data_IF_789466802258
#
_entry.id   IF_789466802258
#
_cell.length_a   1.000
_cell.length_b   1.000
_cell.length_c   1.000
_cell.angle_alpha   90.00
_cell.angle_beta   90.00
_cell.angle_gamma   90.00
#
_symmetry.space_group_name_H-M   'P 1'
#
loop_
_entity.id
_entity.type
_entity.pdbx_description
1 polymer ?
#
# COMPACT_ATOMS: atom_id res chain seq x y z
N UNK A 1 -5.27 -66.15 55.08
CA UNK A 1 -5.82 -65.69 54.22
C UNK A 1 -5.58 -64.64 54.23
N UNK A 2 -5.30 -63.59 55.21
CA UNK A 2 -4.77 -62.44 55.13
C UNK A 2 -3.25 -61.77 55.46
N UNK A 3 -2.32 -62.72 55.24
CA UNK A 3 -1.11 -61.81 55.37
C UNK A 3 -0.54 -61.59 54.17
N UNK A 4 -0.84 -62.33 53.05
CA UNK A 4 -0.69 -62.99 51.36
C UNK A 4 -1.09 -61.11 50.90
N UNK A 5 -2.46 -61.04 51.20
CA UNK A 5 -3.35 -59.95 50.50
C UNK A 5 -3.00 -58.45 51.45
N UNK A 6 -2.35 -58.57 51.88
CA UNK A 6 -1.90 -57.63 52.72
C UNK A 6 -0.77 -56.89 52.02
N UNK A 7 0.84 -58.29 51.74
CA UNK A 7 1.97 -57.89 51.29
C UNK A 7 1.81 -57.32 49.48
N UNK A 8 0.59 -58.31 49.22
CA UNK A 8 0.43 -57.65 47.16
C UNK A 8 -0.23 -56.79 47.32
N UNK A 9 -1.10 -55.99 48.30
CA UNK A 9 -1.61 -54.40 48.63
C UNK A 9 -0.38 -53.43 48.49
N UNK A 10 1.04 -54.03 49.53
CA UNK A 10 1.76 -52.94 49.63
C UNK A 10 2.53 -53.08 48.44
N UNK A 11 3.04 -53.93 47.86
CA UNK A 11 3.41 -54.30 46.32
C UNK A 11 2.89 -53.21 45.25
N UNK A 12 2.05 -53.63 45.09
CA UNK A 12 0.66 -53.00 43.80
C UNK A 12 0.74 -51.28 44.13
N UNK A 13 0.43 -50.63 45.94
CA UNK A 13 0.71 -49.23 46.01
C UNK A 13 2.30 -48.78 45.67
N UNK A 14 2.91 -49.51 46.03
CA UNK A 14 4.78 -49.32 45.88
C UNK A 14 5.06 -49.21 44.09
N UNK A 15 4.23 -50.11 43.45
CA UNK A 15 4.19 -49.87 42.23
C UNK A 15 3.77 -49.28 41.13
N UNK A 16 2.36 -48.47 41.94
CA UNK A 16 1.73 -47.38 41.34
C UNK A 16 2.17 -46.15 41.43
N UNK A 17 2.58 -46.34 42.75
CA UNK A 17 3.49 -44.47 43.10
C UNK A 17 4.31 -44.73 42.49
N UNK A 18 5.76 -45.76 42.04
CA UNK A 18 6.66 -45.27 41.13
C UNK A 18 6.41 -45.33 39.66
N UNK A 19 5.29 -46.18 39.17
CA UNK A 19 4.64 -45.79 37.84
C UNK A 19 4.04 -44.04 37.30
N UNK A 20 3.18 -43.33 38.93
CA UNK A 20 3.05 -42.22 38.74
C UNK A 20 3.89 -41.05 38.47
N UNK A 21 5.09 -41.85 39.60
CA UNK A 21 6.31 -40.66 39.93
C UNK A 21 7.24 -40.71 38.79
N UNK A 22 7.26 -41.79 38.03
CA UNK A 22 8.57 -42.00 36.76
C UNK A 22 7.80 -41.18 35.41
N UNK A 23 6.22 -41.58 35.13
CA UNK A 23 5.46 -41.01 33.87
C UNK A 23 5.32 -39.38 34.01
N UNK A 24 4.80 -38.96 35.54
CA UNK A 24 4.83 -37.57 35.48
C UNK A 24 6.39 -36.42 35.50
N UNK A 25 7.19 -37.46 35.80
CA UNK A 25 8.60 -36.62 35.41
C UNK A 25 8.76 -36.67 34.09
N UNK A 26 8.86 -37.56 33.25
CA UNK A 26 8.74 -37.98 31.81
C UNK A 26 8.30 -36.62 31.13
N UNK A 27 6.59 -36.85 31.36
CA UNK A 27 5.80 -35.76 30.64
C UNK A 27 6.08 -34.27 31.08
N UNK A 28 6.26 -34.20 32.42
CA UNK A 28 6.93 -32.62 32.63
C UNK A 28 8.15 -32.58 32.13
N UNK A 29 9.19 -33.38 31.96
CA UNK A 29 10.31 -33.08 31.17
C UNK A 29 10.44 -32.60 29.77
N UNK A 30 9.27 -33.27 28.80
CA UNK A 30 8.57 -33.29 27.67
C UNK A 30 8.30 -32.17 27.60
N UNK A 31 6.75 -31.36 28.52
CA UNK A 31 6.54 -30.20 28.26
C UNK A 31 7.46 -29.56 28.28
N UNK A 32 8.38 -28.96 29.63
CA UNK A 32 9.40 -28.34 29.21
C UNK A 32 10.22 -28.31 28.23
N UNK A 33 10.67 -29.31 27.86
CA UNK A 33 11.72 -29.31 26.06
C UNK A 33 10.85 -28.81 24.88
N UNK A 34 9.48 -28.61 24.93
CA UNK A 34 8.60 -28.60 24.06
C UNK A 34 8.67 -26.77 24.79
N UNK A 35 8.47 -26.57 25.71
CA UNK A 35 8.43 -25.01 25.79
C UNK A 35 9.47 -24.24 25.92
N UNK A 36 10.95 -24.46 26.38
CA UNK A 36 11.81 -24.01 25.61
C UNK A 36 12.27 -23.95 23.81
N UNK A 37 11.95 -24.75 23.29
CA UNK A 37 12.30 -25.10 22.21
C UNK A 37 11.05 -24.20 21.29
N UNK A 38 9.44 -23.73 21.80
CA UNK A 38 8.95 -22.86 21.60
C UNK A 38 9.43 -21.03 21.87
N UNK A 39 9.87 -21.17 23.33
CA UNK A 39 10.36 -19.98 23.49
C UNK A 39 11.57 -19.53 22.98
N UNK A 40 12.25 -20.62 22.15
CA UNK A 40 13.68 -20.25 21.26
C UNK A 40 13.31 -19.92 19.95
N UNK A 41 11.97 -20.33 19.29
CA UNK A 41 11.52 -19.66 18.28
C UNK A 41 11.07 -18.64 18.39
N UNK A 42 10.15 -18.43 19.01
CA UNK A 42 9.81 -16.94 19.62
C UNK A 42 10.84 -15.85 19.70
N UNK A 43 12.16 -16.23 20.52
CA UNK A 43 13.35 -15.64 20.56
C UNK A 43 13.77 -15.18 19.38
N UNK A 44 14.48 -16.49 18.51
CA UNK A 44 14.95 -16.01 16.89
C UNK A 44 14.11 -15.10 15.91
N UNK A 45 12.48 -14.89 16.21
CA UNK A 45 11.83 -14.70 15.26
C UNK A 45 12.46 -13.06 16.17
N UNK A 46 12.16 -12.92 16.96
CA UNK A 46 12.51 -11.57 17.69
C UNK A 46 13.70 -10.45 16.84
N UNK A 47 14.73 -11.40 17.53
CA UNK A 47 15.99 -11.21 16.97
C UNK A 47 16.00 -11.24 15.55
N UNK A 48 15.44 -11.82 14.75
CA UNK A 48 15.57 -11.49 13.54
C UNK A 48 15.10 -10.11 12.68
N UNK A 49 13.79 -9.82 13.41
CA UNK A 49 12.91 -8.80 13.20
C UNK A 49 13.81 -7.25 13.79
N UNK A 50 14.31 -7.84 14.49
CA UNK A 50 15.43 -6.58 15.27
C UNK A 50 16.65 -6.13 14.65
N UNK A 51 17.33 -6.92 14.04
CA UNK A 51 18.03 -6.95 13.27
C UNK A 51 17.84 -6.88 12.09
N UNK A 52 16.60 -6.55 10.97
CA UNK A 52 16.34 -6.18 9.85
C UNK A 52 16.09 -4.54 10.19
N UNK A 53 15.38 -4.47 11.15
CA UNK A 53 14.99 -2.55 11.56
C UNK A 53 16.37 -2.30 11.46
N UNK A 54 17.61 -2.29 12.38
CA UNK A 54 18.82 -2.05 12.46
C UNK A 54 19.56 -1.77 11.44
N UNK A 55 19.31 -2.46 10.60
CA UNK A 55 19.76 -2.79 8.78
C UNK A 55 19.41 -1.65 8.22
N UNK A 56 18.00 -1.84 7.78
CA UNK A 56 17.59 -1.26 6.96
C UNK A 56 17.33 0.52 7.11
N UNK A 57 18.22 1.37 6.90
CA UNK A 57 18.66 3.05 6.71
C UNK A 57 17.06 3.07 5.10
N UNK A 58 16.18 4.07 5.62
CA UNK A 58 15.36 4.35 5.06
C UNK A 58 15.93 4.67 3.28
N UNK A 59 15.53 5.04 2.43
CA UNK A 59 15.73 5.59 1.23
C UNK A 59 14.88 6.74 1.52
N UNK A 60 15.78 8.01 1.72
CA UNK A 60 15.24 9.19 2.12
C UNK A 60 15.02 9.55 -0.17
N UNK A 61 13.94 10.53 0.06
CA UNK A 61 13.39 10.60 -1.15
C UNK A 61 13.20 12.06 -1.77
N UNK A 62 13.86 12.76 -2.53
CA UNK A 62 13.62 14.24 -2.68
C UNK A 62 12.05 14.65 -2.52
N UNK A 63 11.79 16.04 -1.81
CA UNK A 63 10.41 16.64 -1.55
C UNK A 63 10.11 17.38 -1.93
N UNK A 64 9.25 18.03 -2.73
CA UNK A 64 8.64 19.41 -3.30
C UNK A 64 8.27 19.91 -2.08
N UNK A 65 9.21 21.65 -2.08
CA UNK A 65 8.19 22.52 -0.94
C UNK A 65 6.71 22.95 -1.69
N UNK A 66 5.70 23.56 -1.00
CA UNK A 66 4.32 23.92 -0.76
C UNK A 66 4.66 25.52 -2.30
N UNK A 67 3.52 25.13 -2.99
CA UNK A 67 3.79 26.15 -4.10
C UNK A 67 1.86 26.63 -3.82
N UNK A 68 1.95 27.92 -2.83
CA UNK A 68 0.71 28.49 -2.61
C UNK A 68 -0.33 28.97 -3.69
N UNK A 69 0.27 29.31 -4.65
CA UNK A 69 0.20 30.04 -5.36
C UNK A 69 -0.46 29.61 -7.14
N UNK A 70 -0.10 27.97 -6.73
CA UNK A 70 -0.92 26.46 -7.62
C UNK A 70 -2.02 26.42 -6.79
N UNK A 71 -3.21 27.51 -8.07
CA UNK A 71 -4.36 26.48 -7.64
C UNK A 71 -5.44 25.34 -7.96
N UNK A 72 -5.48 24.09 -7.34
CA UNK A 72 -5.96 23.13 -8.07
C UNK A 72 -7.47 23.40 -7.94
N UNK A 73 -8.20 22.86 -8.62
CA UNK A 73 -9.71 23.21 -9.02
C UNK A 73 -10.00 21.31 -9.00
N UNK A 74 -10.24 21.02 -7.73
CA UNK A 74 -10.42 19.83 -7.14
C UNK A 74 -12.14 19.09 -7.30
N UNK A 75 -12.99 20.57 -7.48
CA UNK A 75 -14.31 20.07 -7.77
C UNK A 75 -14.61 19.77 -8.96
N UNK A 76 -14.79 18.17 -9.50
CA UNK A 76 -14.72 18.07 -10.90
C UNK A 76 -16.37 18.51 -11.35
N UNK A 77 -17.50 18.66 -10.36
CA UNK A 77 -18.86 19.16 -11.27
C UNK A 77 -18.29 20.73 -11.84
N UNK A 78 -17.40 21.50 -11.41
CA UNK A 78 -17.17 22.94 -12.02
C UNK A 78 -16.87 22.29 -13.29
N UNK A 79 -16.13 21.45 -14.28
CA UNK A 79 -15.94 21.18 -15.27
C UNK A 79 -17.17 20.57 -16.27
N UNK A 80 -18.13 20.32 -15.37
CA UNK A 80 -19.51 19.69 -16.19
C UNK A 80 -19.94 20.65 -17.31
N UNK A 81 -20.08 22.08 -17.04
CA UNK A 81 -20.86 22.83 -17.91
C UNK A 81 -19.92 22.76 -19.16
N UNK A 82 -18.57 22.87 -19.08
CA UNK A 82 -17.86 23.27 -20.17
C UNK A 82 -17.37 22.00 -21.01
N UNK A 83 -17.07 21.07 -20.49
CA UNK A 83 -16.74 19.69 -20.87
C UNK A 83 -17.84 18.21 -20.59
N UNK A 84 -19.28 18.51 -21.23
CA UNK A 84 -19.96 18.05 -20.90
C UNK A 84 -20.08 16.63 -21.40
N UNK A 85 -19.29 16.12 -21.97
CA UNK A 85 -19.39 14.64 -22.43
C UNK A 85 -18.08 14.15 -21.38
N UNK A 86 -16.80 14.88 -21.62
CA UNK A 86 -16.18 14.37 -20.88
C UNK A 86 -16.15 14.04 -19.05
N UNK A 87 -17.14 15.05 -18.70
CA UNK A 87 -17.94 14.97 -17.24
C UNK A 87 -18.67 13.90 -16.88
N UNK A 88 -19.73 13.90 -18.10
CA UNK A 88 -20.83 12.54 -18.18
C UNK A 88 -20.20 11.17 -18.54
N UNK A 89 -19.02 10.80 -19.51
CA UNK A 89 -18.51 10.01 -19.41
C UNK A 89 -17.63 9.28 -18.06
N UNK A 90 -16.61 10.24 -17.55
CA UNK A 90 -16.40 9.86 -16.26
C UNK A 90 -17.14 9.51 -15.28
N UNK A 91 -18.65 10.53 -15.28
CA UNK A 91 -19.13 10.12 -13.84
C UNK A 91 -19.79 8.70 -14.51
N UNK A 92 -19.61 8.11 -15.58
CA UNK A 92 -20.61 6.59 -15.59
C UNK A 92 -19.90 5.87 -15.15
N UNK A 93 -18.75 5.50 -14.65
CA UNK A 93 -17.88 5.08 -13.60
C UNK A 93 -18.64 4.48 -12.56
N UNK A 94 -19.32 5.34 -12.34
CA UNK A 94 -20.37 4.97 -11.39
C UNK A 94 -21.51 4.30 -11.20
N UNK A 95 -21.38 3.42 -12.58
CA UNK A 95 -22.36 2.07 -12.99
C UNK A 95 -22.41 1.26 -13.86
N UNK A 96 -23.33 0.35 -13.82
CA UNK A 96 -22.63 -1.42 -14.24
C UNK A 96 -21.71 -2.01 -13.73
N UNK A 97 -20.30 -2.12 -13.84
CA UNK A 97 -19.52 -3.11 -13.54
C UNK A 97 -18.87 -1.99 -12.73
N UNK A 98 -18.63 -0.37 -12.75
CA UNK A 98 -18.18 -0.15 -11.83
C UNK A 98 -19.01 0.27 -10.26
N UNK A 99 -20.28 -0.29 -10.50
CA UNK A 99 -21.09 0.26 -8.87
C UNK A 99 -20.96 -1.19 -8.10
N UNK A 100 -20.19 -2.80 -8.60
CA UNK A 100 -19.95 -3.78 -7.66
C UNK A 100 -18.66 -4.19 -7.26
N UNK A 101 -19.20 -4.39 -5.55
CA UNK A 101 -17.75 -4.58 -4.94
C UNK A 101 -17.77 -6.19 -5.20
N UNK A 102 -16.66 -6.50 -5.51
CA UNK A 102 -16.50 -8.14 -5.80
C UNK A 102 -14.87 -8.21 -4.54
N UNK A 103 -15.74 -9.03 -3.02
CA UNK A 103 -14.75 -9.58 -2.08
C UNK A 103 -13.58 -10.35 -2.50
N UNK A 104 -12.51 -10.03 -3.02
CA UNK A 104 -11.47 -10.97 -3.75
C UNK A 104 -10.69 -11.58 -2.61
N UNK A 105 -10.54 -11.69 -1.49
CA UNK A 105 -10.38 -12.33 -0.40
C UNK A 105 -11.31 -13.60 -0.08
N UNK A 106 -12.82 -13.13 0.08
CA UNK A 106 -13.74 -13.94 0.38
C UNK A 106 -13.83 -15.22 -0.87
N UNK A 107 -13.46 -14.51 -2.18
CA UNK A 107 -13.48 -15.69 -3.39
C UNK A 107 -11.83 -16.31 -3.50
N UNK A 108 -10.87 -15.76 -3.09
CA UNK A 108 -9.81 -16.59 -2.45
C UNK A 108 -9.05 -16.86 -1.16
N UNK A 109 -9.59 -17.47 -0.59
CA UNK A 109 -9.12 -17.03 1.15
C UNK A 109 -7.53 -17.46 1.21
N UNK A 110 -6.65 -18.10 0.67
CA UNK A 110 -5.37 -18.17 0.04
C UNK A 110 -4.66 -16.84 0.31
N UNK A 111 -5.31 -15.64 -0.09
CA UNK A 111 -4.71 -14.35 0.32
C UNK A 111 -5.05 -14.11 1.58
N UNK A 112 -5.67 -14.37 2.55
CA UNK A 112 -5.82 -14.06 4.41
C UNK A 112 -4.39 -14.38 4.13
N UNK A 113 -4.40 -15.76 3.71
CA UNK A 113 -3.09 -16.66 4.64
C UNK A 113 -1.94 -15.86 4.01
N UNK A 114 -1.34 -15.57 2.50
CA UNK A 114 0.05 -15.35 2.26
C UNK A 114 -0.14 -13.86 2.63
N UNK A 115 -1.35 -12.49 3.12
CA UNK A 115 -1.16 -11.59 3.89
C UNK A 115 -1.31 -11.41 5.26
N UNK A 116 -0.86 -12.86 6.30
CA UNK A 116 -1.49 -13.13 7.25
C UNK A 116 -0.15 -11.78 7.99
N UNK A 117 -0.70 -11.01 8.98
CA UNK A 117 0.07 -9.94 9.40
C UNK A 117 -0.22 -8.57 8.94
N UNK A 118 -0.20 -8.71 7.76
CA UNK A 118 -0.91 -7.24 7.03
C UNK A 118 -2.38 -6.70 7.00
N UNK A 119 -2.36 -5.69 6.68
CA UNK A 119 -3.52 -5.27 6.40
C UNK A 119 -4.31 -5.46 5.34
N UNK A 120 -3.90 -6.18 4.53
CA UNK A 120 -4.51 -7.03 3.22
C UNK A 120 -5.12 -8.54 3.57
N UNK A 121 -5.16 -9.03 4.56
CA UNK A 121 -5.37 -9.98 5.08
C UNK A 121 -6.85 -9.66 5.77
N UNK A 122 -6.97 -8.23 6.29
CA UNK A 122 -8.10 -7.71 6.67
C UNK A 122 -9.43 -7.58 5.61
N UNK A 123 -9.06 -6.95 4.71
CA UNK A 123 -10.22 -6.87 3.59
C UNK A 123 -9.25 -6.23 2.47
N UNK A 124 -9.38 -7.31 1.16
CA UNK A 124 -9.20 -6.97 -0.44
C UNK A 124 -10.34 -7.23 -0.82
N UNK A 125 -10.72 -6.17 -1.90
CA UNK A 125 -11.83 -6.21 -3.04
C UNK A 125 -11.09 -5.93 -4.25
N UNK A 126 -11.68 -6.44 -5.44
CA UNK A 126 -11.38 -6.10 -6.51
C UNK A 126 -11.43 -4.59 -6.98
N UNK A 127 -10.88 -4.03 -8.05
CA UNK A 127 -11.06 -2.31 -8.41
C UNK A 127 -12.92 -2.19 -8.55
N UNK A 128 -12.78 -1.24 -8.62
CA UNK A 128 -14.15 -0.68 -9.34
C UNK A 128 -14.28 1.08 -9.84
N UNK A 129 -15.16 1.14 -10.06
CA UNK A 129 -15.15 2.86 -10.68
C UNK A 129 -14.44 3.65 -10.45
N UNK A 130 -13.67 4.67 -10.74
CA UNK A 130 -12.77 5.36 -10.37
C UNK A 130 -13.98 6.48 -9.48
N UNK A 131 -15.01 6.74 -9.46
CA UNK A 131 -16.41 7.07 -8.90
C UNK A 131 -15.92 7.39 -7.57
N UNK A 132 -15.85 5.78 -6.79
CA UNK A 132 -15.98 5.17 -6.02
C UNK A 132 -14.65 5.02 -4.87
N UNK A 133 -13.57 6.08 -5.52
CA UNK A 133 -12.16 5.54 -4.95
C UNK A 133 -12.36 6.26 -3.42
N UNK A 134 -12.61 7.58 -3.24
CA UNK A 134 -12.69 8.08 -2.25
C UNK A 134 -13.63 7.47 -1.14
N UNK A 135 -15.00 6.55 -1.42
CA UNK A 135 -15.77 5.90 -0.86
C UNK A 135 -14.87 4.46 -0.27
N UNK A 136 -14.23 3.91 -1.20
CA UNK A 136 -13.61 2.49 -0.86
C UNK A 136 -12.78 3.10 -0.12
N UNK A 137 -11.57 3.91 -0.07
CA UNK A 137 -10.41 3.67 0.97
C UNK A 137 -11.21 4.66 2.51
N UNK A 138 -12.00 4.75 2.30
CA UNK A 138 -12.68 5.40 3.69
C UNK A 138 -13.37 4.35 4.07
N UNK A 139 -14.13 3.03 3.37
CA UNK A 139 -15.32 2.04 3.91
C UNK A 139 -13.49 1.04 4.24
N UNK A 140 -12.77 0.87 3.68
CA UNK A 140 -12.06 -0.72 3.56
C UNK A 140 -11.68 -0.91 4.71
N UNK A 141 -11.73 -2.22 5.64
CA UNK A 141 -11.50 -2.14 7.09
C UNK A 141 -9.35 -1.74 6.97
N UNK A 142 -8.85 -1.69 5.85
CA UNK A 142 -7.40 -1.43 5.95
C UNK A 142 -7.30 0.08 6.51
N UNK A 143 -7.66 0.71 6.86
CA UNK A 143 -8.03 2.29 6.76
C UNK A 143 -7.90 1.80 8.70
N UNK A 144 -8.89 1.24 9.02
CA UNK A 144 -9.04 1.11 10.54
C UNK A 144 -10.28 1.93 11.02
N UNK A 145 -10.52 2.27 12.16
CA UNK A 145 -11.72 3.45 12.77
C UNK A 145 -10.60 4.66 13.71
N UNK A 146 -9.85 5.16 13.23
CA UNK A 146 -9.49 6.28 13.84
C UNK A 146 -10.26 7.15 14.83
N UNK A 147 -9.76 7.56 15.66
CA UNK A 147 -10.49 8.14 16.49
C UNK A 147 -10.45 9.52 16.85
N UNK A 148 -8.93 10.40 16.43
CA UNK A 148 -8.31 11.62 15.72
C UNK A 148 -7.79 11.69 14.67
N UNK A 149 -6.85 12.82 14.61
CA UNK A 149 -6.53 13.15 13.12
C UNK A 149 -4.95 12.25 13.02
N UNK A 150 -4.55 12.15 14.58
CA UNK A 150 -3.15 11.64 14.58
C UNK A 150 -3.12 10.13 14.89
N UNK A 151 -4.49 9.61 14.80
CA UNK A 151 -4.67 8.15 14.92
C UNK A 151 -5.11 7.02 13.70
N UNK A 152 -4.86 5.91 13.83
CA UNK A 152 -5.29 5.07 12.61
C UNK A 152 -3.69 4.47 12.03
N UNK A 153 -4.10 2.77 11.54
CA UNK A 153 -2.66 2.32 11.02
C UNK A 153 -2.41 2.91 9.73
N UNK A 154 -3.14 3.78 8.70
CA UNK A 154 -2.64 4.15 7.67
C UNK A 154 -1.82 5.49 7.95
N UNK A 155 -1.08 5.68 6.92
CA UNK A 155 -0.57 7.37 6.55
C UNK A 155 -1.07 7.81 5.78
N UNK A 156 -0.87 9.05 5.68
CA UNK A 156 -1.62 10.17 4.46
C UNK A 156 -1.54 9.64 3.28
N UNK A 157 -0.30 8.75 2.77
CA UNK A 157 0.05 8.42 1.53
C UNK A 157 -0.78 7.48 0.94
N UNK A 158 -1.98 6.41 1.67
CA UNK A 158 -3.23 5.89 1.50
C UNK A 158 -3.74 6.87 0.41
N UNK A 159 -4.33 7.95 0.80
CA UNK A 159 -5.36 9.07 -0.11
C UNK A 159 -4.50 9.36 -1.54
N UNK A 160 -3.00 9.03 -1.64
CA UNK A 160 -2.14 9.80 -2.97
C UNK A 160 -2.74 9.54 -4.20
N UNK A 161 -3.39 8.25 -4.39
CA UNK A 161 -4.17 7.93 -5.56
C UNK A 161 -5.53 7.70 -5.67
N UNK A 162 -6.74 8.82 -4.73
CA UNK A 162 -7.63 9.00 -4.54
C UNK A 162 -8.56 10.01 -5.17
N UNK A 163 -7.87 10.92 -5.35
CA UNK A 163 -8.33 11.73 -5.89
C UNK A 163 -7.76 13.47 -6.13
N UNK A 164 -8.43 14.75 -6.88
CA UNK A 164 -7.79 15.51 -7.07
C UNK A 164 -7.33 16.63 -5.78
N UNK A 165 -8.13 16.59 -4.87
CA UNK A 165 -7.53 17.32 -3.88
C UNK A 165 -6.32 16.34 -3.06
N UNK A 166 -5.60 15.55 -3.96
CA UNK A 166 -3.73 15.10 -3.70
C UNK A 166 -3.07 16.61 -3.88
N UNK A 167 -3.54 16.42 -5.01
CA UNK A 167 -2.41 17.59 -5.65
C UNK A 167 -2.78 18.62 -5.31
N UNK A 168 -3.78 19.30 -5.14
CA UNK A 168 -4.31 20.49 -4.45
C UNK A 168 -3.75 20.87 -2.43
N UNK A 169 -3.73 19.11 -2.05
CA UNK A 169 -2.67 19.28 -0.49
C UNK A 169 -1.45 19.96 -1.04
N UNK A 170 -0.61 18.75 -1.63
CA UNK A 170 0.66 18.80 -1.71
C UNK A 170 1.01 20.09 -2.38
N UNK A 171 0.33 20.72 -3.10
CA UNK A 171 1.13 22.45 -3.81
C UNK A 171 0.56 23.27 -2.27
N UNK A 172 -0.39 23.37 -1.61
CA UNK A 172 -0.64 24.21 -0.26
C UNK A 172 0.07 23.73 0.66
N UNK A 173 0.59 22.28 1.58
CA UNK A 173 1.42 22.04 2.39
C UNK A 173 3.01 21.41 1.92
N UNK A 174 2.78 21.04 0.94
CA UNK A 174 4.60 20.91 0.06
C UNK A 174 4.15 18.73 0.84
N UNK A 175 4.97 18.38 0.16
CA UNK A 175 5.20 17.34 -0.24
C UNK A 175 5.66 16.22 1.05
N UNK A 176 6.53 17.01 2.00
CA UNK A 176 6.97 16.72 3.13
C UNK A 176 5.85 16.31 3.84
N UNK A 177 5.02 17.71 4.43
CA UNK A 177 4.37 17.85 5.51
C UNK A 177 2.74 17.25 4.94
N UNK A 178 2.47 16.94 3.60
CA UNK A 178 1.73 16.02 3.28
C UNK A 178 1.35 14.74 3.74
N UNK A 179 2.94 13.73 3.44
CA UNK A 179 3.28 12.35 3.44
C UNK A 179 3.35 12.37 5.17
N UNK A 180 3.84 13.37 5.84
CA UNK A 180 4.15 12.87 7.48
C UNK A 180 3.05 12.75 8.10
N UNK A 181 1.63 13.73 7.80
CA UNK A 181 0.47 12.95 8.16
C UNK A 181 0.01 11.82 8.24
N UNK A 182 -0.79 11.52 9.06
CA UNK A 182 -1.65 10.56 9.18
C UNK A 182 -2.92 10.46 8.31
N UNK A 183 -3.33 9.21 7.59
CA UNK A 183 -4.62 8.93 6.89
C UNK A 183 -5.73 10.12 7.12
N UNK A 184 -6.27 9.66 8.98
CA UNK A 184 -7.25 10.23 9.65
C UNK A 184 -7.39 11.99 9.26
N UNK A 185 -6.21 12.32 9.18
CA UNK A 185 -5.77 13.94 9.01
C UNK A 185 -6.27 14.70 7.61
N UNK A 186 -6.35 13.68 7.01
CA UNK A 186 -6.56 13.84 5.40
C UNK A 186 -8.21 14.02 5.24
N UNK A 187 -8.95 12.73 6.19
CA UNK A 187 -10.45 12.78 5.78
C UNK A 187 -11.41 14.02 5.58
N UNK A 188 -10.77 14.84 6.63
CA UNK A 188 -12.41 16.05 5.83
C UNK A 188 -11.53 16.94 4.85
N UNK A 189 -10.33 16.63 4.42
CA UNK A 189 -9.74 17.61 3.21
C UNK A 189 -9.64 17.07 1.68
N UNK A 190 -9.91 15.24 1.95
CA UNK A 190 -10.09 14.32 0.68
C UNK A 190 -11.34 14.18 0.63
N UNK A 191 -11.94 15.03 -0.32
CA UNK A 191 -13.47 14.34 -0.80
C UNK A 191 -13.81 14.14 -2.13
N UNK A 192 -13.33 14.98 -2.74
CA UNK A 192 -13.23 14.94 -4.25
C UNK A 192 -12.62 12.98 -4.85
N UNK A 193 -13.49 12.40 -5.56
CA UNK A 193 -13.02 11.41 -5.94
C UNK A 193 -11.55 11.79 -7.26
N UNK A 194 -11.04 10.82 -8.11
CA UNK A 194 -10.49 10.49 -8.98
C UNK A 194 -11.12 11.45 -10.13
N UNK A 195 -10.26 12.32 -10.76
CA UNK A 195 -11.65 13.43 -11.85
C UNK A 195 -10.45 14.10 -12.24
N UNK A 196 -10.71 15.34 -12.71
CA UNK A 196 -10.09 16.16 -14.00
C UNK A 196 -8.82 16.77 -13.53
N UNK A 197 -8.39 17.11 -12.60
CA UNK A 197 -7.51 17.72 -12.19
C UNK A 197 -6.28 16.71 -11.71
N UNK A 198 -6.72 15.13 -11.75
CA UNK A 198 -5.33 14.12 -11.53
C UNK A 198 -4.99 14.20 -12.75
N UNK A 199 -5.31 14.23 -13.92
CA UNK A 199 -4.40 13.92 -15.51
C UNK A 199 -4.48 15.33 -16.06
N UNK A 200 -5.29 16.60 -15.90
CA UNK A 200 -5.25 17.66 -16.96
C UNK A 200 -4.68 18.66 -15.85
N UNK A 201 -3.03 19.60 -16.53
CA UNK A 201 -3.89 20.86 -16.18
C UNK A 201 -4.65 22.26 -16.26
N UNK A 202 -5.71 22.12 -15.21
CA UNK A 202 -6.97 22.49 -15.39
C UNK A 202 -7.05 24.46 -15.15
N UNK A 203 -6.01 24.92 -14.85
CA UNK A 203 -5.37 25.96 -15.22
C UNK A 203 -4.48 27.03 -16.41
N UNK A 204 -4.06 25.39 -16.57
CA UNK A 204 -3.57 26.11 -18.35
C UNK A 204 -4.91 26.66 -19.10
N UNK A 205 -4.48 27.93 -20.32
CA UNK A 205 -4.94 28.36 -21.38
C UNK A 205 -5.35 26.92 -22.32
N UNK A 206 -4.78 26.40 -22.43
CA UNK A 206 -4.85 25.12 -23.53
C UNK A 206 -6.00 23.65 -23.15
N UNK A 207 -6.57 23.31 -21.51
CA UNK A 207 -7.45 23.06 -21.31
C UNK A 207 -8.65 23.89 -21.70
N UNK A 208 -8.36 25.32 -21.26
CA UNK A 208 -9.63 26.38 -21.39
C UNK A 208 -9.89 26.51 -22.99
N UNK A 209 -8.91 26.26 -23.67
CA UNK A 209 -9.48 25.71 -25.30
C UNK A 209 -9.90 24.26 -25.62
N UNK A 210 -10.12 23.25 -24.75
CA UNK A 210 -10.92 22.64 -24.72
C UNK A 210 -9.50 21.54 -25.53
N UNK A 211 -8.36 21.88 -25.25
CA UNK A 211 -6.90 20.83 -25.59
C UNK A 211 -7.00 19.87 -24.11
N UNK A 212 -6.52 18.58 -24.36
CA UNK A 212 -6.15 18.24 -23.25
C UNK A 212 -5.35 18.45 -22.09
N UNK A 213 -4.16 18.96 -22.09
CA UNK A 213 -3.63 20.01 -21.42
C UNK A 213 -2.78 18.61 -20.38
N UNK A 214 -2.62 17.32 -20.50
CA UNK A 214 -2.14 16.39 -20.02
C UNK A 214 -1.27 16.62 -18.88
N UNK A 215 -1.32 16.06 -17.92
CA UNK A 215 -0.33 16.18 -16.44
C UNK A 215 0.16 15.42 -15.91
N UNK A 216 1.30 15.08 -15.11
CA UNK A 216 1.74 14.69 -14.18
C UNK A 216 1.00 15.26 -12.96
N UNK A 217 0.23 15.00 -11.87
CA UNK A 217 -0.27 15.94 -10.46
C UNK A 217 0.99 15.35 -9.66
N UNK A 218 1.27 14.50 -9.82
CA UNK A 218 1.97 14.00 -8.23
C UNK A 218 3.42 14.14 -8.24
N UNK A 219 4.30 14.84 -7.72
CA UNK A 219 5.52 14.93 -8.19
C UNK A 219 6.28 14.14 -8.19
N UNK A 220 6.12 12.57 -6.99
CA UNK A 220 6.99 11.40 -6.90
C UNK A 220 7.17 10.27 -8.51
N UNK A 221 5.75 11.12 -9.12
CA UNK A 221 5.35 9.90 -10.53
C UNK A 221 6.50 10.71 -11.38
N UNK A 222 6.52 12.40 -12.04
CA UNK A 222 7.49 12.43 -12.39
C UNK A 222 9.22 12.06 -12.26
N UNK A 223 9.49 11.84 -10.88
CA UNK A 223 10.70 11.34 -10.44
C UNK A 223 10.82 9.71 -10.92
N UNK A 224 9.76 8.82 -11.17
CA UNK A 224 9.95 7.94 -11.33
C UNK A 224 9.49 7.72 -12.74
N UNK A 225 9.45 8.39 -13.33
CA UNK A 225 9.52 8.24 -14.87
C UNK A 225 10.65 8.88 -15.59
N UNK A 226 11.09 9.88 -14.65
CA UNK A 226 12.57 10.05 -14.93
C UNK A 226 13.79 9.10 -14.27
N UNK A 227 13.02 8.42 -13.30
CA UNK A 227 14.27 6.99 -13.38
C UNK A 227 14.70 6.31 -14.07
N UNK A 228 13.17 5.95 -14.59
CA UNK A 228 12.29 4.29 -15.77
C UNK A 228 13.37 4.95 -16.43
N UNK A 229 12.91 6.17 -17.25
CA UNK A 229 13.60 6.76 -18.69
C UNK A 229 15.27 5.79 -18.40
N UNK A 230 16.31 6.27 -17.54
CA UNK A 230 17.12 6.44 -17.22
C UNK A 230 17.97 4.96 -17.66
N UNK A 231 17.03 4.39 -16.83
CA UNK A 231 17.10 2.71 -16.24
C UNK A 231 16.82 2.08 -17.53
N UNK A 232 15.85 2.62 -18.36
CA UNK A 232 15.49 1.46 -19.61
C UNK A 232 15.98 2.24 -20.94
N UNK A 233 16.59 2.98 -21.09
CA UNK A 233 17.64 4.01 -21.99
C UNK A 233 19.10 3.33 -22.10
N UNK A 234 19.57 2.60 -21.11
CA UNK A 234 20.92 2.34 -20.70
C UNK A 234 20.66 0.63 -21.04
N UNK A 235 19.46 -0.04 -20.54
CA UNK A 235 19.26 -1.08 -21.46
C UNK A 235 18.88 -1.53 -22.49
N UNK A 236 18.36 -0.57 -23.50
CA UNK A 236 17.74 -0.65 -24.73
C UNK A 236 19.08 -0.40 -25.56
N UNK A 237 20.04 0.36 -25.12
CA UNK A 237 20.94 0.71 -25.63
C UNK A 237 21.75 -0.31 -25.84
N UNK A 238 22.05 -0.99 -24.53
CA UNK A 238 23.11 -1.78 -24.48
C UNK A 238 22.65 -3.47 -25.17
N UNK A 239 21.05 -3.78 -25.13
CA UNK A 239 20.91 -4.27 -26.34
C UNK A 239 20.44 -4.36 -27.81
N UNK A 240 20.72 -3.35 -28.37
CA UNK A 240 20.28 -2.54 -29.13
C UNK A 240 19.09 -2.43 -29.90
N UNK A 241 18.30 -2.22 -28.89
CA UNK A 241 16.79 -2.07 -29.04
C UNK A 241 16.31 -0.84 -29.81
N UNK A 242 15.67 -0.24 -30.06
CA UNK A 242 15.16 1.24 -30.25
C UNK A 242 14.55 1.06 -28.79
N UNK A 243 14.43 3.07 -28.30
CA UNK A 243 14.09 3.55 -27.09
C UNK A 243 13.08 4.45 -26.96
N UNK A 244 11.96 4.32 -26.27
CA UNK A 244 10.45 5.12 -26.29
C UNK A 244 10.80 6.40 -24.93
N UNK A 245 11.16 7.38 -25.16
CA UNK A 245 11.18 8.53 -24.39
C UNK A 245 10.20 8.54 -23.49
N UNK A 246 10.57 7.97 -21.56
CA UNK A 246 9.62 7.73 -20.88
C UNK A 246 9.29 9.87 -20.47
N UNK A 247 10.29 10.33 -20.16
CA UNK A 247 10.32 11.85 -19.30
C UNK A 247 9.26 12.43 -19.72
N UNK A 248 8.11 12.64 -18.80
CA UNK A 248 6.52 12.56 -19.37
C UNK A 248 6.90 14.15 -20.17
N UNK A 249 7.82 15.19 -19.66
CA UNK A 249 7.61 16.51 -20.00
C UNK A 249 8.22 16.66 -21.54
N UNK A 250 9.06 15.37 -22.11
CA UNK A 250 9.38 15.83 -23.44
C UNK A 250 8.78 14.20 -24.55
N UNK A 251 8.52 13.24 -23.69
CA UNK A 251 7.60 12.24 -23.98
C UNK A 251 6.61 12.62 -25.21
N UNK A 252 6.46 11.71 -26.31
CA UNK A 252 5.82 11.70 -27.26
C UNK A 252 4.32 11.40 -26.99
N UNK A 253 3.30 12.28 -27.44
CA UNK A 253 1.81 12.29 -26.77
C UNK A 253 1.30 10.76 -26.40
N UNK A 254 1.62 9.76 -27.17
CA UNK A 254 0.94 8.43 -26.73
C UNK A 254 1.90 7.87 -25.74
N UNK A 255 3.09 8.15 -25.41
CA UNK A 255 3.74 7.72 -24.41
C UNK A 255 3.06 8.58 -22.81
N UNK A 256 2.62 10.41 -23.32
CA UNK A 256 1.93 10.77 -22.36
C UNK A 256 0.41 10.23 -21.57
N UNK A 257 -0.43 9.20 -22.63
CA UNK A 257 -1.72 8.92 -22.37
C UNK A 257 -1.13 7.83 -21.79
N UNK A 258 -0.83 6.83 -21.72
CA UNK A 258 0.10 5.50 -20.64
C UNK A 258 0.42 6.24 -19.27
N UNK A 259 1.51 7.42 -19.35
CA UNK A 259 1.84 7.95 -18.29
C UNK A 259 0.69 8.73 -17.19
N UNK A 260 -0.11 9.09 -17.82
CA UNK A 260 -1.10 9.88 -16.85
C UNK A 260 -1.56 8.77 -15.80
N UNK A 261 -1.85 7.44 -16.16
CA UNK A 261 -2.50 6.42 -15.25
C UNK A 261 -1.62 5.94 -14.51
N UNK A 262 0.04 5.98 -15.02
CA UNK A 262 0.91 6.14 -13.57
C UNK A 262 1.09 6.76 -12.75
N UNK A 263 -0.10 8.34 -12.67
CA UNK A 263 -0.60 8.78 -11.13
C UNK A 263 -0.74 7.73 -10.27
N UNK A 264 -1.76 6.60 -10.81
CA UNK A 264 -2.20 5.57 -9.53
C UNK A 264 -1.60 4.56 -9.57
N UNK A 265 -1.55 3.83 -11.48
CA UNK A 265 -1.79 2.08 -11.38
C UNK A 265 -0.47 1.99 -11.84
N UNK A 266 0.40 1.75 -10.40
CA UNK A 266 1.74 0.87 -10.33
C UNK A 266 1.80 0.02 -8.84
N UNK A 267 3.36 -0.66 -9.28
CA UNK A 267 3.43 -0.91 -7.66
C UNK A 267 4.32 0.02 -7.15
N UNK A 268 4.21 0.47 -5.60
CA UNK A 268 4.89 1.09 -4.85
C UNK A 268 4.90 0.80 -3.57
N UNK A 269 5.57 1.76 -2.89
CA UNK A 269 6.37 1.37 -1.55
C UNK A 269 6.22 2.86 -1.00
N UNK A 270 6.30 2.39 0.59
CA UNK A 270 6.21 3.83 1.40
C UNK A 270 7.44 4.08 2.09
N UNK A 271 8.48 4.84 1.50
CA UNK A 271 10.22 4.80 1.70
C UNK A 271 10.05 6.26 2.78
N UNK A 272 11.01 5.96 3.62
CA UNK A 272 11.43 7.02 4.80
C UNK A 272 10.31 6.87 6.23
N UNK A 273 10.68 7.96 7.08
CA UNK A 273 10.34 7.67 7.83
C UNK A 273 8.55 9.02 7.89
N UNK A 274 8.70 9.36 6.78
CA UNK A 274 7.18 10.33 6.54
C UNK A 274 6.33 9.64 5.24
N UNK A 275 6.80 8.21 4.88
CA UNK A 275 6.03 7.23 4.32
C UNK A 275 5.77 7.61 2.81
N UNK A 276 6.70 8.35 2.63
CA UNK A 276 6.05 8.96 0.48
C UNK A 276 6.47 7.74 -0.10
N UNK A 277 5.33 7.78 -1.01
CA UNK A 277 4.95 6.54 -1.98
C UNK A 277 6.34 7.32 -2.83
N UNK A 278 6.84 6.06 -3.22
CA UNK A 278 7.71 5.68 -4.21
C UNK A 278 7.57 4.58 -4.86
N UNK A 279 7.94 4.56 -6.59
CA UNK A 279 7.93 3.25 -6.83
C UNK A 279 9.41 2.82 -7.54
N UNK A 280 9.34 1.60 -7.46
CA UNK A 280 10.77 0.85 -7.17
C UNK A 280 11.23 0.74 -9.09
N UNK A 281 11.63 1.40 -9.40
CA UNK A 281 11.72 1.56 -10.82
C UNK A 281 13.41 2.10 -11.26
N UNK A 282 13.99 2.28 -10.30
CA UNK A 282 15.33 2.94 -10.58
C UNK A 282 16.21 1.78 -11.07
N UNK A 283 15.93 0.44 -11.53
CA UNK A 283 16.33 -0.64 -12.23
C UNK A 283 15.47 -1.02 -13.25
N UNK A 284 14.46 -0.26 -13.68
CA UNK A 284 13.51 -0.73 -14.37
C UNK A 284 12.04 -1.00 -14.06
N UNK A 285 10.86 -2.38 -14.79
CA UNK A 285 9.95 -2.26 -13.89
C UNK A 285 9.82 -3.60 -14.17
N UNK A 286 10.67 -4.71 -14.51
CA UNK A 286 10.20 -6.39 -14.32
C UNK A 286 10.06 -6.57 -13.10
N UNK A 287 9.38 -7.60 -13.03
CA UNK A 287 9.37 -8.51 -12.03
C UNK A 287 11.00 -8.57 -10.76
N UNK A 288 11.74 -9.54 -11.93
CA UNK A 288 13.64 -9.12 -11.42
C UNK A 288 14.03 -7.99 -11.39
N UNK A 289 13.95 -6.60 -11.50
CA UNK A 289 14.17 -5.47 -11.56
C UNK A 289 14.02 -5.20 -10.23
N UNK A 290 12.73 -4.97 -9.86
CA UNK A 290 11.87 -4.86 -8.91
C UNK A 290 12.22 -5.59 -7.68
N UNK A 291 12.63 -6.69 -7.60
CA UNK A 291 13.01 -7.40 -6.94
C UNK A 291 14.77 -7.26 -6.40
N UNK A 292 15.44 -7.04 -7.64
CA UNK A 292 16.78 -6.35 -7.17
C UNK A 292 16.49 -5.31 -6.32
N UNK A 293 16.30 -4.57 -6.37
CA UNK A 293 15.68 -2.72 -5.96
C UNK A 293 15.73 -2.99 -4.41
#
# INVERSE_FOLDING_TARGET
MSTFVWILRIILNFLLNLFITTNGVIIVNAFKKSLIVAASFASLSLFNSATAELVYKPLEQPVEPAKPDLKIESVNEKFAEKYPNQYNSWCSTANGDGENIIYADEENPRLIVLWGGYAFAKEYNAPRGHFYAVTDVRNILRTGAPKTANDGPQAMACWTCKGPDVPRLIAEWGEKDYFNAKWAKGGPEIVNSIGCADCHDTTSKDFAEGKPALRIARPHVLRALDALEKATAEKDKAEGRPHNNLSFNTAARTEKRAEICANCHVEYYFAGDIKQVTFPWDNGQTVDDIEKY
#
